data_IF_420751728700
#
_entry.id   IF_420751728700
#
_cell.length_a   1.000
_cell.length_b   1.000
_cell.length_c   1.000
_cell.angle_alpha   90.00
_cell.angle_beta   90.00
_cell.angle_gamma   90.00
#
_symmetry.space_group_name_H-M   'P 1'
#
loop_
_entity.id
_entity.type
_entity.pdbx_description
1 polymer ?
#
# COMPACT_ATOMS: atom_id res chain seq x y z
N UNK A 1 13.10 21.94 21.95
CA UNK A 1 12.39 22.14 20.86
C UNK A 1 11.10 21.38 20.64
N UNK A 2 10.12 21.96 20.78
CA UNK A 2 8.60 21.31 20.33
C UNK A 2 8.34 20.43 19.72
N UNK A 3 7.88 19.00 20.09
CA UNK A 3 7.61 18.22 18.66
C UNK A 3 7.16 18.82 17.52
N UNK A 4 7.23 18.94 16.41
CA UNK A 4 6.80 19.13 15.52
C UNK A 4 6.12 18.35 14.72
N UNK A 5 5.67 17.28 15.62
CA UNK A 5 4.96 15.98 14.92
C UNK A 5 3.50 16.30 15.26
N UNK A 6 2.96 16.69 14.73
CA UNK A 6 1.53 16.47 14.55
C UNK A 6 0.71 14.62 14.36
N UNK A 7 -0.42 14.42 15.57
CA UNK A 7 -0.52 13.30 14.76
C UNK A 7 -0.97 12.98 14.39
N UNK A 8 -1.23 13.39 13.11
CA UNK A 8 -2.09 12.89 11.17
C UNK A 8 -0.78 12.34 11.05
N UNK A 9 1.06 13.34 11.24
CA UNK A 9 1.90 12.75 10.45
C UNK A 9 2.28 11.41 11.35
N UNK A 10 2.37 11.18 12.23
CA UNK A 10 2.59 10.18 12.79
C UNK A 10 1.74 8.77 12.88
N UNK A 11 0.07 9.50 12.56
CA UNK A 11 -0.80 8.32 12.08
C UNK A 11 -0.49 8.01 10.19
N UNK A 12 -0.14 8.84 9.16
CA UNK A 12 0.22 8.45 8.18
C UNK A 12 1.70 7.80 8.30
N UNK A 13 2.68 7.86 9.00
CA UNK A 13 3.64 7.04 8.31
C UNK A 13 3.92 6.14 9.73
N UNK A 14 2.53 5.31 10.66
CA UNK A 14 2.44 4.18 10.91
C UNK A 14 1.17 3.51 9.47
N UNK A 15 0.63 4.11 9.34
CA UNK A 15 -0.30 3.58 8.32
C UNK A 15 0.67 2.92 7.11
N UNK A 16 1.56 3.68 6.66
CA UNK A 16 2.15 3.37 5.38
C UNK A 16 3.37 2.20 5.92
N UNK A 17 3.24 1.75 7.04
CA UNK A 17 3.77 0.42 7.52
C UNK A 17 3.11 -0.67 7.43
N UNK A 18 1.96 -0.04 9.01
CA UNK A 18 0.74 -1.18 9.45
C UNK A 18 0.07 -1.56 8.12
N UNK A 19 -0.47 -0.93 7.00
CA UNK A 19 -1.60 -1.64 6.47
C UNK A 19 -1.00 -2.15 5.22
N UNK A 20 0.26 -2.13 4.38
CA UNK A 20 0.47 -3.09 3.48
C UNK A 20 0.75 -4.32 4.50
N UNK A 21 1.09 -4.49 5.53
CA UNK A 21 1.41 -5.77 6.24
C UNK A 21 0.19 -6.27 6.76
N UNK A 22 -0.79 -5.62 6.99
CA UNK A 22 -2.11 -6.10 7.03
C UNK A 22 -2.78 -6.22 5.99
N UNK A 23 -3.03 -5.79 4.88
CA UNK A 23 -2.76 -6.33 3.02
C UNK A 23 -2.40 -7.68 3.04
N UNK A 24 -0.81 -7.60 3.24
CA UNK A 24 -0.56 -8.99 3.07
C UNK A 24 -0.96 -10.38 4.16
N UNK A 25 -1.00 -9.98 5.52
CA UNK A 25 -1.87 -10.79 6.72
C UNK A 25 -3.18 -11.76 6.20
N UNK A 26 -4.21 -10.40 5.18
CA UNK A 26 -5.52 -10.71 5.05
C UNK A 26 -5.17 -11.61 3.54
N UNK A 27 -4.41 -11.55 3.17
CA UNK A 27 -4.40 -12.48 1.75
C UNK A 27 -3.96 -13.71 2.47
N UNK A 28 -3.37 -14.19 3.55
CA UNK A 28 -2.88 -15.34 4.30
C UNK A 28 -4.32 -16.06 4.16
N UNK A 29 -5.41 -15.50 4.33
CA UNK A 29 -6.71 -16.43 4.40
C UNK A 29 -7.40 -16.62 2.61
N UNK A 30 -7.31 -16.22 1.75
CA UNK A 30 -7.74 -16.88 1.02
C UNK A 30 -6.33 -17.05 0.08
N UNK A 31 -5.76 -18.15 0.24
CA UNK A 31 -4.39 -18.46 -0.14
C UNK A 31 -4.12 -19.89 -1.57
N UNK A 32 -3.83 -19.13 -2.63
CA UNK A 32 -4.00 -19.97 -3.86
C UNK A 32 -2.81 -19.88 -4.86
N UNK A 33 -2.55 -19.95 -5.88
CA UNK A 33 -1.60 -19.54 -6.83
C UNK A 33 -0.60 -18.12 -7.07
N UNK A 34 -1.53 -16.80 -6.76
CA UNK A 34 -1.32 -15.63 -6.90
C UNK A 34 -0.02 -15.71 -6.09
N UNK A 35 -0.37 -16.09 -4.22
CA UNK A 35 0.68 -15.86 -3.57
C UNK A 35 2.11 -16.79 -4.04
N UNK A 36 2.00 -18.03 -4.65
CA UNK A 36 3.25 -18.50 -5.53
C UNK A 36 3.57 -17.19 -6.84
N UNK A 37 3.10 -16.52 -7.29
CA UNK A 37 3.82 -15.98 -7.81
C UNK A 37 4.17 -14.81 -7.08
N UNK A 38 3.92 -14.15 -5.86
CA UNK A 38 4.26 -12.96 -4.95
C UNK A 38 5.49 -14.11 -4.60
N UNK A 39 5.62 -15.08 -3.92
CA UNK A 39 6.68 -15.56 -3.27
C UNK A 39 7.90 -16.13 -4.15
N UNK A 40 7.52 -16.15 -5.43
CA UNK A 40 8.63 -17.03 -6.61
C UNK A 40 8.94 -16.16 -7.57
N UNK A 41 8.03 -15.06 -7.72
CA UNK A 41 8.51 -14.12 -8.90
C UNK A 41 9.00 -12.89 -8.46
N UNK A 42 8.60 -11.18 -8.71
CA UNK A 42 9.80 -10.19 -8.14
C UNK A 42 9.70 -10.22 -6.56
N UNK A 43 9.57 -11.27 -5.86
CA UNK A 43 9.73 -10.68 -4.12
C UNK A 43 10.63 -9.67 -3.77
N UNK A 44 12.03 -9.65 -4.85
CA UNK A 44 12.81 -8.61 -4.53
C UNK A 44 12.37 -7.57 -5.12
N UNK A 45 11.93 -7.27 -5.52
CA UNK A 45 11.52 -5.89 -6.44
C UNK A 45 9.88 -5.32 -5.05
N UNK A 46 9.39 -6.13 -4.63
CA UNK A 46 8.51 -6.19 -3.40
C UNK A 46 9.16 -5.93 -2.04
N UNK A 47 9.92 -6.55 -2.15
CA UNK A 47 10.77 -6.32 -0.65
C UNK A 47 11.40 -4.94 -0.57
N UNK A 48 12.10 -4.58 -1.86
CA UNK A 48 12.98 -3.41 -2.40
C UNK A 48 11.87 -2.14 -1.79
N UNK A 49 10.44 -2.14 -2.51
CA UNK A 49 9.49 -1.31 -2.71
C UNK A 49 8.98 -0.97 -1.26
N UNK A 50 8.45 -1.90 -0.46
CA UNK A 50 8.47 -2.05 0.67
C UNK A 50 9.64 -1.15 1.73
N UNK A 51 10.92 -1.61 1.69
CA UNK A 51 11.56 -1.03 2.30
C UNK A 51 11.70 0.14 1.89
N UNK A 52 11.78 0.62 0.70
CA UNK A 52 11.30 1.61 0.59
C UNK A 52 10.30 2.89 0.68
N UNK A 53 9.29 2.37 1.47
CA UNK A 53 8.33 2.56 1.55
C UNK A 53 8.77 3.03 3.27
N UNK A 54 8.92 2.18 3.75
CA UNK A 54 9.53 2.54 5.17
C UNK A 54 10.60 3.40 5.55
N UNK A 55 11.35 3.62 4.52
CA UNK A 55 12.32 4.50 4.40
C UNK A 55 11.21 5.80 4.48
N UNK A 56 10.09 5.93 3.90
CA UNK A 56 9.56 7.36 3.33
C UNK A 56 9.07 7.62 4.82
N UNK A 57 8.40 6.65 5.08
CA UNK A 57 7.70 7.03 6.47
C UNK A 57 8.63 7.33 7.62
N UNK A 58 10.04 6.61 7.83
CA UNK A 58 10.53 7.03 9.20
C UNK A 58 11.48 8.72 8.85
N UNK A 59 11.44 8.86 7.31
CA UNK A 59 12.25 10.09 7.51
C UNK A 59 11.22 11.68 7.05
N UNK A 60 10.33 10.79 6.31
CA UNK A 60 8.88 12.57 5.65
C UNK A 60 7.76 12.47 6.74
N UNK A 61 7.56 11.35 7.83
CA UNK A 61 6.59 11.19 8.84
C UNK A 61 7.10 11.13 10.14
N UNK A 62 8.04 10.19 10.14
CA UNK A 62 7.95 10.01 12.05
C UNK A 62 9.25 10.32 12.33
N UNK A 63 10.07 11.20 11.44
CA UNK A 63 11.55 12.10 11.93
C UNK A 63 10.84 13.52 12.60
N UNK A 64 11.99 13.86 13.03
CA UNK A 64 11.79 15.21 13.96
C UNK A 64 12.10 16.18 12.86
N UNK A 65 12.83 15.55 11.98
CA UNK A 65 13.11 16.62 10.69
C UNK A 65 11.77 16.75 9.96
N UNK A 66 11.47 18.23 9.51
CA UNK A 66 9.92 17.97 8.77
C UNK A 66 10.36 17.92 6.96
N UNK A 67 10.93 16.90 6.61
CA UNK A 67 11.52 16.97 5.37
C UNK A 67 10.39 16.96 4.29
N UNK A 68 8.79 16.99 4.82
CA UNK A 68 7.87 17.51 3.80
C UNK A 68 7.30 18.72 4.28
N UNK A 69 8.27 19.60 4.85
CA UNK A 69 7.62 20.86 5.29
C UNK A 69 6.02 21.65 4.32
N UNK A 70 6.71 21.81 3.25
CA UNK A 70 5.63 22.45 2.63
C UNK A 70 5.06 22.06 1.26
N UNK A 71 5.33 20.41 1.07
CA UNK A 71 5.09 19.36 0.70
C UNK A 71 4.21 18.52 1.43
N UNK A 72 3.73 18.91 2.57
CA UNK A 72 3.31 18.17 3.91
C UNK A 72 1.86 17.01 3.15
N UNK A 73 0.44 18.44 2.65
CA UNK A 73 -0.31 17.96 2.49
C UNK A 73 -0.70 16.79 1.68
N UNK A 74 0.24 17.18 0.34
CA UNK A 74 0.10 16.41 -0.90
C UNK A 74 0.97 14.96 -0.26
N UNK A 75 2.04 15.09 0.48
CA UNK A 75 2.67 14.07 0.90
C UNK A 75 2.01 13.04 1.13
N UNK A 76 1.03 13.82 2.41
CA UNK A 76 -0.17 12.69 3.15
C UNK A 76 -0.71 12.24 2.11
N UNK A 77 -1.47 12.54 0.98
CA UNK A 77 -2.38 12.51 0.42
C UNK A 77 -2.19 10.96 -0.63
N UNK A 78 -1.15 11.58 -0.41
CA UNK A 78 -0.46 10.05 -1.52
C UNK A 78 -0.20 8.91 -0.66
N UNK A 79 0.71 9.23 0.59
CA UNK A 79 0.92 8.48 1.28
C UNK A 79 -0.37 7.41 2.08
N UNK A 80 -1.60 7.98 1.85
CA UNK A 80 -2.85 7.79 2.02
C UNK A 80 -3.25 6.99 0.89
N UNK A 81 -2.83 7.37 -0.29
CA UNK A 81 -3.97 7.09 -1.64
C UNK A 81 -2.83 5.52 -1.50
N UNK A 82 -2.05 5.34 -1.70
CA UNK A 82 -1.09 4.31 -1.06
C UNK A 82 -1.31 3.48 -0.52
N UNK A 83 -1.72 3.72 1.08
CA UNK A 83 -2.01 2.68 2.08
C UNK A 83 -3.16 2.12 1.69
N UNK A 84 -4.88 3.00 1.13
CA UNK A 84 -5.64 2.29 1.41
C UNK A 84 -5.63 1.15 -0.04
N UNK A 85 -5.08 1.78 -1.19
CA UNK A 85 -4.99 1.18 -2.78
C UNK A 85 -4.65 -0.09 -2.37
N UNK A 86 -3.39 -0.30 -1.11
CA UNK A 86 -2.85 -1.73 -0.97
C UNK A 86 -3.67 -2.69 -0.18
N UNK A 87 -4.71 -1.76 0.92
CA UNK A 87 -5.16 -2.35 1.37
C UNK A 87 -5.82 -3.31 0.89
N UNK A 88 -7.35 -2.61 -0.24
CA UNK A 88 -8.10 -2.92 -0.71
C UNK A 88 -7.87 -3.84 -2.11
N UNK A 89 -6.36 -3.68 -2.26
CA UNK A 89 -6.47 -4.76 -3.09
C UNK A 89 -6.06 -5.80 -2.74
N UNK A 90 -5.71 -6.07 -1.44
CA UNK A 90 -5.02 -6.92 -0.29
C UNK A 90 -6.40 -8.05 -0.31
N UNK A 91 -7.47 -7.17 0.35
CA UNK A 91 -8.99 -7.31 0.34
C UNK A 91 -9.92 -8.08 -1.32
N UNK A 92 -9.75 -7.47 -1.87
CA UNK A 92 -10.30 -7.61 -3.19
C UNK A 92 -9.44 -8.41 -4.39
N UNK A 93 -8.52 -8.33 -4.35
CA UNK A 93 -7.81 -9.20 -5.39
C UNK A 93 -8.02 -10.56 -5.31
N UNK A 94 -8.42 -11.26 -6.26
CA UNK A 94 -8.88 -12.88 -6.36
C UNK A 94 -7.00 -13.28 -6.78
N UNK A 95 -7.35 -14.67 -5.52
CA UNK A 95 -6.92 -15.78 -5.65
C UNK A 95 -7.30 -17.11 -6.65
N UNK A 96 -6.46 -17.51 -7.69
CA UNK A 96 -7.04 -18.90 -8.28
C UNK A 96 -6.31 -20.08 -7.45
N UNK A 97 -6.84 -20.92 -7.78
CA UNK A 97 -6.32 -22.32 -7.07
C UNK A 97 -7.52 -23.66 -8.27
N UNK A 98 -7.10 -24.62 -8.67
CA UNK A 98 -7.71 -26.10 -9.13
C UNK A 98 -8.40 -25.80 -9.16
N UNK A 99 -8.93 -25.82 -8.06
CA UNK A 99 -10.47 -26.32 -7.35
C UNK A 99 -11.23 -25.42 -6.28
N UNK A 100 -10.54 -24.33 -5.93
CA UNK A 100 -10.81 -23.14 -4.80
C UNK A 100 -10.36 -21.76 -5.10
N UNK A 101 -10.97 -20.84 -5.55
CA UNK A 101 -11.03 -19.38 -6.30
C UNK A 101 -11.62 -18.46 -5.15
N UNK A 102 -10.72 -17.36 -5.39
CA UNK A 102 -11.95 -16.15 -4.16
C UNK A 102 -10.86 -15.39 -3.78
N UNK A 103 -11.16 -14.22 -3.71
CA UNK A 103 -10.49 -12.62 -2.87
C UNK A 103 -10.40 -13.13 -1.57
N UNK A 104 -10.29 -12.71 -0.53
CA UNK A 104 -10.65 -12.43 0.85
C UNK A 104 -12.04 -12.17 1.42
N UNK A 105 -12.47 -10.89 0.44
CA UNK A 105 -13.92 -10.31 0.60
C UNK A 105 -14.91 -11.38 -0.15
N UNK A 106 -15.07 -12.43 -0.69
CA UNK A 106 -15.90 -13.54 -1.44
C UNK A 106 -14.78 -14.77 -0.46
N UNK A 107 -14.59 -14.62 0.38
CA UNK A 107 -14.30 -15.86 1.41
C UNK A 107 -15.67 -15.49 2.28
N UNK A 108 -15.21 -13.99 2.79
CA UNK A 108 -16.04 -13.81 3.68
C UNK A 108 -17.38 -13.70 3.25
N UNK A 109 -18.11 -13.69 2.19
CA UNK A 109 -18.84 -13.96 1.77
C UNK A 109 -19.83 -15.66 0.90
N UNK A 110 -18.53 -16.18 1.79
CA UNK A 110 -18.96 -17.41 1.57
C UNK A 110 -18.82 -17.92 0.32
N UNK A 111 -17.57 -18.02 -0.48
CA UNK A 111 -17.26 -18.19 -1.51
C UNK A 111 -16.35 -19.95 -1.45
N UNK A 112 -16.45 -20.39 -0.11
CA UNK A 112 -15.91 -21.46 0.33
C UNK A 112 -16.93 -22.57 0.83
N UNK A 113 -18.17 -22.00 0.89
CA UNK A 113 -19.49 -22.60 1.55
C UNK A 113 -20.38 -23.61 0.04
N UNK A 114 -21.90 -24.40 0.36
CA UNK A 114 -21.97 -24.96 -0.74
C UNK A 114 -22.43 -23.50 -1.24
N UNK A 115 -23.29 -22.62 -1.39
CA UNK A 115 -23.27 -21.76 -2.34
C UNK A 115 -22.02 -20.54 -3.33
N UNK A 116 -21.04 -21.01 -3.16
CA UNK A 116 -19.51 -20.65 -4.23
C UNK A 116 -20.07 -20.19 -4.93
N UNK A 117 -20.45 -20.96 -6.07
CA UNK A 117 -21.12 -20.48 -7.65
C UNK A 117 -21.30 -19.42 -7.58
N UNK A 118 -22.71 -19.19 -6.58
CA UNK A 118 -23.95 -17.96 -6.45
C UNK A 118 -22.85 -16.88 -6.02
N UNK A 119 -22.43 -17.02 -5.06
CA UNK A 119 -21.22 -15.92 -4.36
C UNK A 119 -20.68 -15.39 -5.70
N UNK A 120 -19.67 -16.30 -6.21
CA UNK A 120 -18.47 -15.65 -7.35
C UNK A 120 -19.34 -15.57 -8.40
N UNK A 121 -20.41 -15.63 -9.01
CA UNK A 121 -21.37 -15.02 -10.14
C UNK A 121 -21.73 -13.84 -9.52
N UNK A 122 -22.23 -13.50 -8.64
CA UNK A 122 -22.91 -12.10 -8.01
C UNK A 122 -21.19 -10.94 -7.90
N UNK A 123 -20.09 -11.79 -7.51
CA UNK A 123 -18.95 -10.67 -6.72
C UNK A 123 -17.88 -10.69 -8.09
N UNK A 124 -17.54 -11.86 -9.19
CA UNK A 124 -16.59 -11.86 -9.71
C UNK A 124 -16.37 -10.40 -10.38
N UNK A 125 -16.96 -9.58 -10.90
CA UNK A 125 -16.92 -8.79 -11.94
C UNK A 125 -16.78 -7.34 -10.70
N UNK A 126 -17.46 -7.37 -9.38
CA UNK A 126 -16.98 -6.40 -8.72
C UNK A 126 -15.66 -6.38 -8.00
N UNK A 127 -14.98 -7.66 -7.59
CA UNK A 127 -13.81 -7.48 -7.61
C UNK A 127 -13.06 -7.64 -8.93
N UNK A 128 -12.96 -7.77 -9.77
CA UNK A 128 -11.96 -7.91 -10.62
C UNK A 128 -12.01 -5.94 -10.93
N UNK A 129 -13.06 -5.29 -10.89
CA UNK A 129 -13.32 -3.89 -11.41
C UNK A 129 -12.08 -3.00 -9.92
N UNK A 130 -12.45 -3.57 -8.44
CA UNK A 130 -12.38 -3.14 -6.90
C UNK A 130 -10.59 -3.48 -7.00
N UNK A 131 -10.59 -4.65 -7.70
CA UNK A 131 -8.89 -5.26 -7.40
C UNK A 131 -7.83 -4.20 -8.22
N UNK A 132 -8.60 -3.94 -9.59
CA UNK A 132 -7.73 -3.29 -10.63
C UNK A 132 -7.54 -2.09 -10.17
N UNK A 133 -8.45 -1.11 -9.88
CA UNK A 133 -8.84 0.12 -9.41
C UNK A 133 -7.62 0.56 -7.94
N UNK A 134 -7.86 -0.66 -6.95
CA UNK A 134 -7.10 -0.56 -6.30
C UNK A 134 -5.16 -0.92 -6.72
N UNK A 135 -4.99 -1.94 -7.30
CA UNK A 135 -3.30 -1.95 -7.55
C UNK A 135 -3.72 -0.13 -8.73
N UNK A 136 -4.14 -0.11 -9.29
CA UNK A 136 -3.88 1.60 -9.88
C UNK A 136 -3.52 2.34 -8.99
N UNK A 137 -4.53 2.77 -8.23
CA UNK A 137 -4.36 3.93 -7.05
C UNK A 137 -3.23 3.80 -6.18
N UNK A 138 -2.71 2.80 -5.82
CA UNK A 138 -1.83 2.38 -4.78
C UNK A 138 -0.34 2.40 -5.72
N UNK A 139 -0.13 1.69 -6.99
CA UNK A 139 1.04 2.33 -7.70
C UNK A 139 1.24 3.71 -7.71
N UNK A 140 -0.05 4.97 -8.17
CA UNK A 140 0.28 6.04 -8.52
C UNK A 140 0.26 6.73 -7.34
N UNK A 141 -0.64 6.15 -6.27
CA UNK A 141 -0.21 7.25 -5.12
C UNK A 141 1.33 6.37 -4.64
N UNK A 142 1.90 5.63 -4.99
CA UNK A 142 3.03 5.34 -4.23
C UNK A 142 4.15 6.13 -5.22
N UNK A 143 4.60 6.04 -6.53
CA UNK A 143 4.99 6.79 -7.64
C UNK A 143 4.48 8.49 -6.71
N UNK A 144 3.62 9.02 -6.62
CA UNK A 144 3.32 10.05 -6.33
C UNK A 144 4.21 10.27 -4.93
N UNK A 145 4.29 9.56 -4.19
CA UNK A 145 4.94 9.79 -2.60
C UNK A 145 6.46 10.05 -2.68
N UNK A 146 6.98 9.11 -3.86
CA UNK A 146 8.23 9.08 -4.10
C UNK A 146 8.68 10.17 -5.00
N UNK A 147 7.93 10.94 -5.63
CA UNK A 147 8.42 12.11 -5.98
C UNK A 147 7.96 13.07 -5.33
N UNK A 148 7.64 13.16 -4.59
CA UNK A 148 7.64 14.20 -3.19
C UNK A 148 8.63 13.97 -2.40
N UNK A 149 8.95 12.69 -1.92
CA UNK A 149 9.77 12.13 -1.35
C UNK A 149 11.42 13.01 -2.01
N UNK A 150 11.80 12.80 -2.93
CA UNK A 150 12.48 12.69 -3.88
C UNK A 150 13.04 14.01 -4.06
N UNK A 151 11.56 14.98 -4.37
CA UNK A 151 11.57 16.20 -4.72
C UNK A 151 11.93 17.21 -3.00
N UNK A 152 11.71 16.66 -1.94
CA UNK A 152 12.56 17.21 -0.29
C UNK A 152 13.55 16.73 -0.22
N UNK A 153 13.95 15.70 -0.70
CA UNK A 153 15.43 15.30 -0.62
C UNK A 153 16.33 16.71 -1.59
N UNK A 154 15.91 16.60 -2.49
CA UNK A 154 16.50 17.32 -3.06
C UNK A 154 16.36 18.77 -2.78
N UNK A 155 15.90 19.18 -2.34
CA UNK A 155 15.33 20.48 -2.07
C UNK A 155 16.09 21.02 -0.56
N UNK A 156 16.57 19.91 0.49
CA UNK A 156 17.06 20.23 1.66
C UNK A 156 18.67 20.02 1.35
N UNK A 157 19.20 19.26 0.16
CA UNK A 157 20.44 19.10 -0.39
C UNK A 157 20.97 20.52 -0.94
N UNK A 158 19.91 21.04 -1.73
CA UNK A 158 20.45 22.70 -1.94
C UNK A 158 20.36 23.18 -0.92
N UNK A 159 19.14 23.40 0.09
CA UNK A 159 19.40 24.49 1.34
C UNK A 159 20.63 24.01 2.29
N UNK A 160 21.62 23.17 1.77
CA UNK A 160 22.39 22.48 3.12
C UNK A 160 23.96 23.22 1.67
N UNK A 161 24.21 23.19 0.82
CA UNK A 161 25.36 23.78 0.15
C UNK A 161 25.36 25.03 0.44
N UNK A 162 26.66 25.58 1.12
CA UNK A 162 26.82 26.81 1.24
C UNK A 162 27.16 27.84 -0.03
N UNK A 163 26.66 28.63 0.00
CA UNK A 163 26.80 29.76 -1.03
C UNK A 163 28.32 29.81 -1.02
N UNK A 164 28.72 29.46 -2.80
CA UNK A 164 29.84 29.44 -3.19
C UNK A 164 30.00 31.01 -3.51
#
# INVERSE_FOLDING_TARGET
MPSSRTPLSTLTGVALIVLPLLAWALKLFSFGWMMVFILFGPILLLIAGYVLQIVVAAQGFLSKRELFRAAKPRATVAAWVTSLGVLALGVFMPDGGDMDYGSTFQVWAGAYGPNSEAVHAATDALNSVVATGAALLWIAGFVWLLVEWIAALIRRRRAARPAG
#
